data_IF_503796151774
#
_entry.id   IF_503796151774
#
_cell.length_a   1.000
_cell.length_b   1.000
_cell.length_c   1.000
_cell.angle_alpha   90.00
_cell.angle_beta   90.00
_cell.angle_gamma   90.00
#
_symmetry.space_group_name_H-M   'P 1'
#
loop_
_entity.id
_entity.type
_entity.pdbx_description
1 polymer ?
#
# COMPACT_ATOMS: atom_id res chain seq x y z
N UNK A 1 14.95 -3.00 -8.96
CA UNK A 1 14.44 -1.59 -10.27
C UNK A 1 12.65 -2.51 -10.41
N UNK A 2 11.92 -2.25 -9.89
CA UNK A 2 10.72 -2.42 -10.70
C UNK A 2 10.48 -1.92 -12.43
N UNK A 3 11.13 -0.89 -12.39
CA UNK A 3 11.15 -0.22 -14.11
C UNK A 3 11.67 -1.35 -15.06
N UNK A 4 12.96 -1.24 -14.67
CA UNK A 4 14.25 -2.25 -15.36
C UNK A 4 13.90 -3.85 -15.31
N UNK A 5 12.72 -4.19 -14.52
CA UNK A 5 11.84 -5.67 -14.47
C UNK A 5 11.19 -5.92 -15.74
N UNK A 6 10.60 -4.79 -15.67
CA UNK A 6 9.03 -4.79 -17.04
C UNK A 6 9.67 -4.46 -18.42
N UNK A 7 10.67 -3.54 -18.18
CA UNK A 7 11.25 -3.40 -19.38
C UNK A 7 11.85 -4.40 -20.02
N UNK A 8 13.04 -5.64 -19.23
CA UNK A 8 13.66 -6.60 -20.34
C UNK A 8 12.95 -7.79 -20.18
N UNK A 9 11.25 -7.52 -19.36
CA UNK A 9 11.06 -9.27 -19.40
C UNK A 9 9.80 -9.02 -20.48
N UNK A 10 9.22 -7.43 -20.39
CA UNK A 10 8.06 -7.54 -21.28
C UNK A 10 6.71 -8.47 -21.12
N UNK A 11 6.71 -8.55 -19.89
CA UNK A 11 5.31 -9.91 -18.80
C UNK A 11 4.15 -8.81 -18.63
N UNK A 12 3.46 -9.51 -18.62
CA UNK A 12 2.24 -8.70 -17.88
C UNK A 12 1.74 -9.72 -16.80
N UNK A 13 2.79 -9.29 -15.77
CA UNK A 13 2.88 -9.68 -14.26
C UNK A 13 2.23 -8.32 -13.44
N UNK A 14 1.38 -8.82 -12.69
CA UNK A 14 0.63 -7.39 -11.86
C UNK A 14 1.74 -7.48 -10.36
N UNK A 15 1.83 -7.03 -9.79
CA UNK A 15 2.70 -6.20 -8.70
C UNK A 15 1.66 -6.60 -7.77
N UNK A 16 2.04 -6.76 -6.27
CA UNK A 16 1.53 -6.54 -4.73
C UNK A 16 1.89 -5.46 -4.48
N UNK A 17 1.45 -4.11 -3.95
CA UNK A 17 1.69 -3.24 -3.27
C UNK A 17 1.89 -3.28 -1.69
N UNK A 18 2.86 -3.75 -1.44
CA UNK A 18 2.72 -3.57 0.59
C UNK A 18 2.72 -2.19 0.71
N UNK A 19 2.19 -1.27 1.47
CA UNK A 19 1.82 -0.69 2.41
C UNK A 19 3.43 -0.19 2.73
N UNK A 20 3.58 -1.36 3.83
CA UNK A 20 4.31 -0.99 5.27
C UNK A 20 5.45 -1.47 4.83
N UNK A 21 5.57 -1.78 3.71
CA UNK A 21 7.18 -2.47 3.30
C UNK A 21 7.45 -0.84 2.48
N UNK A 22 6.54 -0.61 2.22
CA UNK A 22 7.06 1.11 1.22
C UNK A 22 7.66 2.25 1.94
N UNK A 23 6.44 1.86 3.41
CA UNK A 23 7.15 2.68 4.70
C UNK A 23 8.45 3.15 5.01
N UNK A 24 8.61 1.51 5.49
CA UNK A 24 10.19 1.59 5.65
C UNK A 24 11.51 1.65 4.70
N UNK A 25 10.93 2.02 3.54
CA UNK A 25 11.78 2.22 2.73
C UNK A 25 11.33 4.05 1.82
N UNK A 26 10.34 4.26 2.15
CA UNK A 26 9.86 5.79 2.16
C UNK A 26 9.56 5.82 0.38
N UNK A 27 9.08 4.55 0.20
CA UNK A 27 8.47 4.64 -1.25
C UNK A 27 6.89 4.50 -1.68
N UNK A 28 6.14 5.10 -0.54
CA UNK A 28 4.70 4.70 -0.65
C UNK A 28 4.24 5.76 -1.99
N UNK A 29 4.83 7.03 -2.39
CA UNK A 29 4.23 7.55 -3.29
C UNK A 29 5.35 7.31 -4.69
N UNK A 30 6.04 6.89 -4.50
CA UNK A 30 7.11 6.39 -5.81
C UNK A 30 6.05 5.08 -6.49
N UNK A 31 5.63 3.97 -5.57
CA UNK A 31 5.25 3.19 -6.29
C UNK A 31 3.51 3.84 -6.92
N UNK A 32 2.99 4.33 -6.17
CA UNK A 32 1.38 5.12 -6.82
C UNK A 32 1.64 5.83 -7.78
N UNK A 33 3.00 6.68 -8.10
CA UNK A 33 3.50 7.10 -8.91
C UNK A 33 3.39 6.51 -10.18
N UNK A 34 4.57 5.85 -10.09
CA UNK A 34 5.48 5.32 -11.23
C UNK A 34 4.78 3.35 -11.77
N UNK A 35 4.15 3.01 -10.82
CA UNK A 35 3.68 1.72 -11.12
C UNK A 35 2.23 1.58 -11.09
N UNK A 36 1.14 2.81 -10.95
CA UNK A 36 -0.06 2.82 -10.73
C UNK A 36 -1.05 1.77 -11.24
N UNK A 37 -0.84 1.19 -12.76
CA UNK A 37 -1.66 0.29 -13.38
C UNK A 37 -1.14 -0.78 -13.01
N UNK A 38 0.52 -1.39 -12.86
CA UNK A 38 0.80 -2.90 -12.51
C UNK A 38 0.16 -2.95 -11.26
N UNK A 39 -0.13 -2.22 -9.90
CA UNK A 39 -0.71 -2.68 -8.69
C UNK A 39 -2.31 -3.54 -9.03
N UNK A 40 -2.26 -4.60 -8.66
CA UNK A 40 -3.52 -5.47 -9.27
C UNK A 40 -3.85 -5.92 -7.43
N UNK A 41 -3.48 -5.84 -6.47
CA UNK A 41 -3.61 -5.94 -5.09
C UNK A 41 -2.44 -5.19 -4.19
N UNK A 42 -3.38 -4.92 -2.83
CA UNK A 42 -2.87 -4.23 -1.62
C UNK A 42 -2.37 -5.23 -0.63
N UNK A 43 -1.40 -4.53 0.08
CA UNK A 43 -1.45 -4.72 1.40
C UNK A 43 -1.03 -4.24 2.82
N UNK A 44 -2.27 -3.86 3.57
CA UNK A 44 -2.31 -2.73 4.37
C UNK A 44 -2.30 -3.06 5.76
N UNK A 45 -0.74 -2.66 6.44
CA UNK A 45 -0.90 -2.63 7.78
C UNK A 45 0.11 -1.31 7.90
N UNK A 46 0.50 -1.08 9.24
CA UNK A 46 0.91 0.34 9.73
C UNK A 46 2.60 -0.49 10.28
N UNK A 47 3.41 0.78 10.32
CA UNK A 47 4.64 0.29 10.92
C UNK A 47 5.60 2.09 11.39
N UNK A 48 6.36 1.88 12.54
CA UNK A 48 6.89 2.60 12.83
C UNK A 48 8.14 3.57 11.75
N UNK A 49 8.40 3.42 10.68
CA UNK A 49 9.04 3.45 9.42
C UNK A 49 10.54 2.77 9.67
N UNK A 50 10.78 1.94 10.74
CA UNK A 50 12.22 1.12 10.66
C UNK A 50 12.16 -0.33 10.45
N UNK A 51 11.04 -0.66 11.12
CA UNK A 51 11.02 -2.48 10.98
C UNK A 51 9.61 -2.82 10.52
N UNK A 52 9.70 -4.22 10.18
CA UNK A 52 8.05 -4.54 9.52
C UNK A 52 7.43 -5.00 10.85
N UNK A 53 6.62 -4.07 11.61
CA UNK A 53 5.68 -4.05 12.61
C UNK A 53 4.38 -5.07 12.40
N UNK A 54 3.82 -4.46 11.30
CA UNK A 54 2.22 -5.28 10.83
C UNK A 54 1.27 -5.12 11.93
N UNK A 55 1.61 -3.61 12.27
CA UNK A 55 0.63 -2.49 13.06
C UNK A 55 -0.47 -2.27 12.42
N UNK A 56 -1.38 -1.75 13.64
CA UNK A 56 -3.20 -1.59 13.52
C UNK A 56 -2.67 -0.26 12.14
N UNK A 57 -3.93 0.17 10.98
CA UNK A 57 -3.55 1.36 10.27
C UNK A 57 -4.25 1.96 11.55
N UNK A 58 -2.87 2.93 10.80
CA UNK A 58 -2.75 4.37 12.03
C UNK A 58 -2.38 3.96 13.16
N UNK A 59 -2.02 3.05 13.64
CA UNK A 59 -1.08 3.04 14.73
C UNK A 59 0.76 2.91 14.57
N UNK A 60 0.70 3.40 13.57
CA UNK A 60 2.13 3.60 13.06
C UNK A 60 2.90 5.13 12.12
N UNK A 61 3.37 4.84 11.47
CA UNK A 61 4.15 6.77 10.84
C UNK A 61 3.52 6.58 9.80
N UNK A 62 2.50 5.75 8.83
CA UNK A 62 2.08 5.91 7.31
C UNK A 62 1.10 6.70 7.56
N UNK A 63 0.92 8.41 7.19
CA UNK A 63 0.05 8.96 6.82
C UNK A 63 -1.00 8.43 5.90
N UNK A 64 -2.37 7.62 6.52
CA UNK A 64 -3.29 6.79 5.73
C UNK A 64 -4.12 7.95 4.58
N UNK A 65 -4.76 9.43 5.13
CA UNK A 65 -4.95 9.95 4.81
C UNK A 65 -4.12 10.41 3.43
N UNK A 66 -2.96 10.58 3.10
CA UNK A 66 -2.22 11.03 1.76
C UNK A 66 -2.46 9.52 0.85
N UNK A 67 -2.27 8.25 1.50
CA UNK A 67 -2.15 7.37 1.12
C UNK A 67 -3.52 6.74 0.10
N UNK A 68 -5.15 7.07 1.50
CA UNK A 68 -6.18 7.05 0.34
C UNK A 68 -6.44 8.27 -0.75
N UNK A 69 -6.00 9.60 -0.67
CA UNK A 69 -6.00 10.20 -1.79
C UNK A 69 -5.19 9.88 -2.67
N UNK A 70 -4.18 9.21 -2.56
CA UNK A 70 -3.27 9.02 -4.04
C UNK A 70 -3.99 7.54 -4.73
N UNK A 71 -4.50 6.54 -3.74
CA UNK A 71 -5.23 5.63 -4.45
C UNK A 71 -6.37 5.94 -5.09
N UNK A 72 -7.58 6.91 -4.35
CA UNK A 72 -8.45 7.96 -5.20
C UNK A 72 -8.28 8.13 -6.71
N UNK A 73 -6.95 8.98 -6.83
CA UNK A 73 -6.38 9.76 -7.73
C UNK A 73 -5.83 8.64 -8.81
N UNK A 74 -5.71 7.45 -8.69
CA UNK A 74 -5.03 6.49 -9.50
C UNK A 74 -6.24 5.13 -9.81
N UNK A 75 -7.39 5.69 -9.12
CA UNK A 75 -8.78 5.41 -9.27
C UNK A 75 -8.26 3.64 -9.25
N UNK A 76 -7.82 3.22 -8.24
CA UNK A 76 -7.37 2.12 -7.33
C UNK A 76 -9.24 1.46 -6.96
N UNK A 77 -9.66 0.08 -7.64
CA UNK A 77 -10.37 -0.71 -7.53
C UNK A 77 -10.71 -1.92 -7.04
N UNK A 78 -9.40 -2.58 -7.17
CA UNK A 78 -9.25 -4.07 -6.56
C UNK A 78 -9.38 -3.94 -5.07
N UNK A 79 -8.13 -5.69 -4.80
CA UNK A 79 -8.50 -5.63 -3.52
C UNK A 79 -7.43 -5.16 -2.66
N UNK A 80 -7.45 -4.70 -1.36
CA UNK A 80 -6.99 -4.06 -0.17
C UNK A 80 -7.01 -5.01 0.76
N UNK A 81 -6.13 -5.75 1.53
CA UNK A 81 -5.99 -7.04 2.56
C UNK A 81 -5.53 -5.92 3.61
N UNK A 82 -6.09 -6.51 4.82
CA UNK A 82 -5.79 -6.10 6.20
C UNK A 82 -4.89 -7.23 6.62
N UNK A 83 -3.37 -7.08 6.74
CA UNK A 83 -2.47 -7.47 7.38
C UNK A 83 -1.95 -7.69 9.11
N UNK A 84 -2.81 -6.69 9.54
CA UNK A 84 -1.83 -6.28 10.91
C UNK A 84 -2.61 -7.69 12.20
N UNK A 85 -1.03 -7.58 12.78
CA UNK A 85 -1.08 -9.07 13.68
C UNK A 85 -2.40 -8.60 14.69
N UNK A 86 -2.81 -7.45 14.97
CA UNK A 86 -3.80 -6.70 15.98
C UNK A 86 -4.48 -6.03 15.24
N UNK A 87 -6.05 -5.81 15.80
CA UNK A 87 -6.67 -4.74 15.69
C UNK A 87 -6.98 -4.91 13.70
N UNK A 88 -7.06 -5.88 13.46
CA UNK A 88 -7.54 -5.77 11.55
C UNK A 88 -8.71 -5.51 11.72
N UNK A 89 -9.51 -5.81 12.03
CA UNK A 89 -10.82 -5.31 12.47
C UNK A 89 -11.48 -4.29 12.12
N UNK A 90 -10.55 -3.56 13.55
CA UNK A 90 -10.44 -1.64 13.38
C UNK A 90 -9.63 -1.05 12.02
N UNK A 91 -8.62 -1.80 11.98
CA UNK A 91 -7.84 -1.34 10.52
C UNK A 91 -9.54 -1.25 9.42
N UNK A 92 -10.07 -2.11 9.03
CA UNK A 92 -10.91 -2.28 8.03
C UNK A 92 -11.67 -1.27 8.67
N UNK A 93 -12.20 -0.98 9.40
CA UNK A 93 -12.81 0.17 9.59
C UNK A 93 -12.34 1.07 9.25
N UNK A 94 -11.47 1.29 9.92
CA UNK A 94 -10.47 3.14 9.07
C UNK A 94 -10.75 3.27 7.98
N UNK A 95 -10.38 2.13 6.75
CA UNK A 95 -9.76 1.85 5.53
C UNK A 95 -11.31 1.97 5.12
N UNK A 96 -12.28 1.69 5.14
CA UNK A 96 -13.22 2.12 5.17
C UNK A 96 -14.38 3.59 4.71
N UNK A 97 -13.59 4.60 6.08
CA UNK A 97 -13.94 5.37 6.31
C UNK A 97 -13.43 6.86 5.75
N UNK A 98 -12.15 6.09 5.13
CA UNK A 98 -11.53 7.03 4.53
C UNK A 98 -11.22 6.77 3.11
N UNK A 99 -11.80 5.42 2.59
CA UNK A 99 -11.72 5.15 1.41
C UNK A 99 -13.47 5.59 0.87
N UNK A 100 -14.26 5.98 1.45
CA UNK A 100 -15.43 6.52 1.24
C UNK A 100 -15.69 8.06 0.96
#
# INVERSE_FOLDING_TARGET
>A
DFQKFYSETNEDIGLTFDIGHANINNQIQEFLTYLPKKIVHIHAHDNQGEIDQHLGVGDGTIDWNKVTDLLKMISYDQIVIVESVKQAIGSVKKLRELLT
#
